data_IF_150480746395
#
_entry.id   IF_150480746395
#
_cell.length_a   1.000
_cell.length_b   1.000
_cell.length_c   1.000
_cell.angle_alpha   90.00
_cell.angle_beta   90.00
_cell.angle_gamma   90.00
#
_symmetry.space_group_name_H-M   'P 1'
#
loop_
_entity.id
_entity.type
_entity.pdbx_description
1 polymer ?
#
# COMPACT_ATOMS: atom_id res chain seq x y z
N UNK A 1 -20.87 20.35 -5.94
CA UNK A 1 -20.01 18.79 -6.31
C UNK A 1 -18.77 19.06 -4.80
N UNK A 2 -18.91 19.11 -3.55
CA UNK A 2 -18.27 19.14 -2.44
C UNK A 2 -18.26 17.60 -1.87
N UNK A 3 -18.62 17.08 -2.25
CA UNK A 3 -19.31 15.32 -1.76
C UNK A 3 -18.02 14.27 -2.02
N UNK A 4 -17.14 14.29 -3.39
CA UNK A 4 -16.07 13.41 -3.82
C UNK A 4 -14.97 13.44 -2.67
N UNK A 5 -14.73 15.14 -2.42
CA UNK A 5 -13.02 14.88 -2.04
C UNK A 5 -13.02 14.62 -0.13
N UNK A 6 -14.54 15.08 0.57
CA UNK A 6 -14.45 14.81 1.64
C UNK A 6 -14.54 13.09 2.44
N UNK A 7 -15.33 12.08 0.77
CA UNK A 7 -14.89 10.64 1.06
C UNK A 7 -13.66 10.20 1.00
N UNK A 8 -12.67 10.67 -0.27
CA UNK A 8 -11.34 10.39 0.08
C UNK A 8 -10.29 10.51 1.05
N UNK A 9 -10.68 11.96 1.30
CA UNK A 9 -9.92 11.75 2.94
C UNK A 9 -10.44 10.52 4.04
N UNK A 10 -11.37 10.43 4.24
CA UNK A 10 -12.41 9.57 5.18
C UNK A 10 -11.10 8.23 4.76
N UNK A 11 -11.42 7.62 3.68
CA UNK A 11 -10.51 5.99 3.11
C UNK A 11 -9.15 6.07 3.76
N UNK A 12 -8.29 7.26 3.03
CA UNK A 12 -6.98 6.92 3.37
C UNK A 12 -6.49 7.10 5.11
N UNK A 13 -7.40 7.78 5.68
CA UNK A 13 -7.22 7.75 7.16
C UNK A 13 -7.62 6.58 7.41
N UNK A 14 -8.91 5.73 7.63
CA UNK A 14 -8.81 4.47 7.79
C UNK A 14 -7.78 3.69 7.66
N UNK A 15 -7.75 3.75 6.78
CA UNK A 15 -6.59 2.53 6.09
C UNK A 15 -5.29 2.62 6.58
N UNK A 16 -5.30 3.93 6.98
CA UNK A 16 -3.49 4.38 7.80
C UNK A 16 -3.88 3.31 9.32
N UNK A 17 -4.98 3.51 10.32
CA UNK A 17 -5.24 2.87 11.05
C UNK A 17 -4.89 1.36 10.94
N UNK A 18 -4.82 0.71 10.14
CA UNK A 18 -5.12 -0.99 9.97
C UNK A 18 -3.31 -1.30 10.50
N UNK A 19 -3.18 -1.65 11.14
CA UNK A 19 -1.77 -2.28 11.31
C UNK A 19 -0.90 -3.17 10.48
N UNK A 20 -1.99 -3.85 9.68
CA UNK A 20 -2.06 -4.96 8.66
C UNK A 20 -1.48 -4.40 7.21
N UNK A 21 -1.83 -2.93 7.37
CA UNK A 21 -1.21 -3.03 5.65
C UNK A 21 -0.32 -2.15 5.59
N UNK A 22 0.78 -2.94 4.98
CA UNK A 22 1.94 -2.49 4.53
C UNK A 22 2.24 -1.59 3.73
N UNK A 23 0.96 -1.13 2.62
CA UNK A 23 0.79 0.24 1.56
C UNK A 23 -0.18 0.21 0.95
N UNK A 24 -0.31 1.53 0.65
CA UNK A 24 -1.55 1.61 0.09
C UNK A 24 -1.31 2.76 -0.74
N UNK A 25 -1.67 2.48 -2.22
CA UNK A 25 -1.73 3.43 -3.48
C UNK A 25 -2.90 3.70 -4.07
N UNK A 26 -2.68 4.88 -4.09
CA UNK A 26 -3.56 5.62 -5.24
C UNK A 26 -3.20 5.09 -6.56
N UNK A 27 -3.77 4.76 -7.68
CA UNK A 27 -3.32 3.97 -8.94
C UNK A 27 -4.74 4.34 -9.86
N UNK A 28 -4.12 5.00 -11.20
CA UNK A 28 -4.61 5.59 -12.21
C UNK A 28 -4.92 3.81 -12.58
N UNK A 29 -6.51 3.75 -13.22
CA UNK A 29 -7.01 2.52 -13.29
C UNK A 29 -8.67 2.00 -13.22
N UNK A 30 -8.54 0.87 -13.35
CA UNK A 30 -9.87 0.15 -12.72
C UNK A 30 -10.28 0.40 -11.52
N UNK A 31 -9.75 0.30 -10.81
CA UNK A 31 -9.49 0.79 -9.39
C UNK A 31 -9.09 2.32 -8.63
N UNK A 32 -8.98 2.52 -7.78
CA UNK A 32 -8.57 3.83 -7.37
C UNK A 32 -7.37 3.25 -6.57
N UNK A 33 -7.63 2.36 -5.50
CA UNK A 33 -6.68 1.99 -4.62
C UNK A 33 -6.03 0.59 -5.01
N UNK A 34 -4.84 0.83 -4.51
CA UNK A 34 -3.80 -0.83 -4.42
C UNK A 34 -3.59 -0.80 -3.08
N UNK A 35 -3.92 -2.22 -2.02
CA UNK A 35 -3.31 -2.17 -0.90
C UNK A 35 -2.77 -3.34 -0.52
N UNK A 36 -1.42 -3.14 -0.37
CA UNK A 36 -0.50 -4.40 0.03
C UNK A 36 -0.82 -5.02 1.79
N UNK A 37 -1.52 -5.64 1.93
CA UNK A 37 -1.60 -6.63 3.51
C UNK A 37 -0.77 -7.93 4.02
N UNK A 38 0.03 -7.32 5.38
CA UNK A 38 0.19 -8.81 5.86
C UNK A 38 -0.89 -9.54 6.54
N UNK A 39 -1.22 -10.38 5.87
CA UNK A 39 -1.85 -11.50 7.00
C UNK A 39 -1.29 -13.05 7.47
N UNK A 40 -1.83 -13.11 8.18
CA UNK A 40 -1.51 -14.47 9.52
C UNK A 40 -1.36 -15.87 8.61
N UNK A 41 -2.48 -15.79 8.04
CA UNK A 41 -3.03 -17.07 7.41
C UNK A 41 -4.08 -16.58 6.56
N UNK A 42 -5.06 -17.66 5.38
CA UNK A 42 -5.84 -16.95 4.45
C UNK A 42 -7.12 -16.93 5.51
N UNK A 43 -7.58 -17.31 6.81
CA UNK A 43 -8.94 -16.86 7.54
C UNK A 43 -8.85 -15.30 7.62
N UNK A 44 -7.20 -15.36 8.32
CA UNK A 44 -7.09 -13.67 8.60
C UNK A 44 -7.04 -12.92 7.50
N UNK A 45 -6.71 -13.00 6.28
CA UNK A 45 -7.02 -12.59 5.21
C UNK A 45 -8.52 -12.10 5.02
N UNK A 46 -8.98 -13.14 4.74
CA UNK A 46 -10.82 -13.16 4.87
C UNK A 46 -11.05 -12.17 5.82
N UNK A 47 -10.72 -12.04 6.95
CA UNK A 47 -11.42 -11.13 8.17
C UNK A 47 -10.82 -9.43 7.78
N UNK A 48 -9.41 -9.58 7.46
CA UNK A 48 -8.86 -7.93 6.89
C UNK A 48 -9.85 -7.59 5.87
N UNK A 49 -10.08 -8.57 4.73
CA UNK A 49 -10.83 -7.72 3.43
C UNK A 49 -12.24 -7.34 3.83
N UNK A 50 -13.18 -8.55 4.74
CA UNK A 50 -14.33 -8.43 4.49
C UNK A 50 -15.03 -7.77 5.86
N UNK A 51 -14.07 -7.28 6.95
CA UNK A 51 -14.77 -6.70 8.29
C UNK A 51 -13.69 -5.14 8.81
N UNK A 52 -12.24 -5.52 8.21
CA UNK A 52 -11.81 -4.18 8.25
C UNK A 52 -12.13 -3.42 7.31
N UNK A 53 -11.52 -3.76 5.73
CA UNK A 53 -11.57 -3.13 4.67
C UNK A 53 -12.74 -2.60 3.85
N UNK A 54 -13.43 -4.27 3.41
CA UNK A 54 -14.80 -3.62 3.23
C UNK A 54 -15.43 -2.93 4.03
N UNK A 55 -15.59 -2.82 5.13
CA UNK A 55 -16.28 -2.30 6.12
C UNK A 55 -15.88 -0.20 6.06
N UNK A 56 -14.84 0.26 5.45
CA UNK A 56 -14.63 1.55 5.33
C UNK A 56 -15.49 1.88 4.24
N UNK A 57 -16.13 3.23 4.67
CA UNK A 57 -16.95 3.89 4.71
C UNK A 57 -16.49 4.47 2.91
N UNK A 58 -16.99 4.56 2.14
CA UNK A 58 -16.85 4.69 0.32
C UNK A 58 -15.83 3.48 -0.51
N UNK A 59 -15.44 2.36 0.29
CA UNK A 59 -15.31 1.45 -0.15
C UNK A 59 -15.96 0.88 -0.98
N UNK A 60 -15.89 0.72 -2.16
CA UNK A 60 -17.51 0.03 -3.11
C UNK A 60 -16.73 -1.76 -3.60
N UNK A 61 -16.04 -2.03 -4.51
CA UNK A 61 -15.51 -3.16 -4.67
C UNK A 61 -14.01 -3.70 -4.35
N UNK A 62 -13.72 -4.45 -3.58
CA UNK A 62 -12.46 -5.34 -3.28
C UNK A 62 -12.51 -6.68 -4.12
N UNK A 63 -11.53 -6.63 -4.90
CA UNK A 63 -10.85 -7.75 -5.32
C UNK A 63 -9.33 -7.80 -4.75
N UNK A 64 -9.26 -9.57 -4.32
CA UNK A 64 -7.47 -9.68 -3.64
C UNK A 64 -7.05 -10.42 -4.09
N UNK A 65 -6.08 -10.40 -4.70
CA UNK A 65 -4.96 -11.10 -4.77
C UNK A 65 -3.92 -11.55 -3.63
N UNK A 66 -3.48 -13.11 -4.07
CA UNK A 66 -2.70 -13.89 -3.00
C UNK A 66 -1.05 -13.76 -3.58
N UNK A 67 -0.17 -13.04 -3.53
CA UNK A 67 1.57 -13.53 -3.63
C UNK A 67 1.34 -14.92 -2.69
N UNK A 68 2.06 -15.65 -3.96
CA UNK A 68 2.84 -17.32 -4.17
C UNK A 68 3.85 -17.23 -3.68
N UNK A 69 4.81 -15.71 -4.11
CA UNK A 69 6.18 -16.10 -4.56
C UNK A 69 6.56 -14.77 -4.28
N UNK A 70 7.74 -14.14 -3.94
CA UNK A 70 8.85 -13.32 -4.15
C UNK A 70 9.91 -12.89 -5.16
N UNK A 71 9.56 -12.78 -6.23
CA UNK A 71 11.08 -13.63 -7.21
C UNK A 71 11.80 -12.70 -6.68
N UNK A 72 11.24 -10.77 -6.42
CA UNK A 72 12.48 -9.70 -6.52
C UNK A 72 11.99 -8.82 -5.01
N UNK A 73 12.56 -9.55 -4.26
CA UNK A 73 12.12 -8.19 -2.68
C UNK A 73 12.25 -6.50 -3.26
N UNK A 74 11.41 -5.86 -2.66
CA UNK A 74 11.34 -4.40 -2.69
C UNK A 74 12.23 -4.04 -1.98
N UNK A 75 13.16 -3.42 -2.52
CA UNK A 75 14.78 -2.85 -2.11
C UNK A 75 14.55 -1.21 -1.78
N UNK A 76 13.40 -0.80 -1.62
CA UNK A 76 12.54 0.65 -1.81
C UNK A 76 13.49 1.27 -3.13
N UNK A 77 13.69 2.84 -2.78
CA UNK A 77 13.98 3.37 -4.01
C UNK A 77 15.17 3.12 -5.14
N UNK A 78 15.77 3.10 -6.45
CA UNK A 78 16.67 2.43 -6.64
C UNK A 78 17.73 3.91 -6.60
N UNK A 79 18.17 4.42 -5.68
CA UNK A 79 19.54 5.12 -5.37
C UNK A 79 20.80 5.03 -6.07
N UNK A 80 20.88 5.31 -7.63
CA UNK A 80 22.13 4.83 -7.53
C UNK A 80 23.03 6.48 -6.68
N UNK A 81 23.47 6.40 -5.81
CA UNK A 81 24.81 7.05 -5.06
C UNK A 81 24.85 8.17 -6.25
N UNK A 82 24.96 9.21 -6.43
CA UNK A 82 25.62 9.87 -7.23
C UNK A 82 27.19 10.11 -6.86
N UNK A 83 28.23 9.27 -7.71
CA UNK A 83 29.64 9.50 -7.12
C UNK A 83 29.68 10.98 -6.81
N UNK A 84 30.21 11.44 -5.70
CA UNK A 84 30.23 12.57 -5.31
C UNK A 84 31.61 12.49 -4.16
N UNK A 85 32.57 11.29 -4.13
CA UNK A 85 33.53 11.35 -2.97
C UNK A 85 34.89 10.97 -3.99
N UNK A 86 35.20 12.67 -4.35
CA UNK A 86 36.52 12.85 -4.57
C UNK A 86 37.35 11.83 -3.76
N UNK A 87 38.55 11.44 -3.96
CA UNK A 87 39.28 10.34 -3.26
C UNK A 87 40.11 12.08 -3.07
N UNK A 88 39.85 12.71 -1.92
CA UNK A 88 40.67 13.19 -1.82
C UNK A 88 42.15 12.77 -1.08
N UNK A 89 42.71 13.20 -1.94
CA UNK A 89 44.67 13.23 -1.50
C UNK A 89 45.01 13.03 -0.66
N UNK A 90 44.97 12.32 0.04
CA UNK A 90 46.24 12.44 1.08
C UNK A 90 47.16 11.02 1.66
N UNK A 91 48.36 11.91 0.52
CA UNK A 91 49.74 11.16 0.83
C UNK A 91 50.02 9.37 0.57
#
# INVERSE_FOLDING_TARGET
DHHQKDHIRNIEHDIQKLPYVRACYHVAGRFDYLIHVAAKNVNHLGTLVKSEIASIPGIGRVETFIIFAETKTDQGWPIMRANGDQQTNEK
#
